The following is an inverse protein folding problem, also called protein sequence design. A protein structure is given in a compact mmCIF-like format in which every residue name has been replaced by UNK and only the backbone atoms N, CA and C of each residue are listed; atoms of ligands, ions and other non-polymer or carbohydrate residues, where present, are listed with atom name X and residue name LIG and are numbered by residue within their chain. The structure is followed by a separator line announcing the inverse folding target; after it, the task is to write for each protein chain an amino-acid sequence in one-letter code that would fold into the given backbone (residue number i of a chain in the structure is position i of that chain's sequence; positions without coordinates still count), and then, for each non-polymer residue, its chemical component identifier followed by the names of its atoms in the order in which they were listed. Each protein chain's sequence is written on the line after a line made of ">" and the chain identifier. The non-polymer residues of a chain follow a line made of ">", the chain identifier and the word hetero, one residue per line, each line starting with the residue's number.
data_IF_502673370683
#
_entry.id   IF_502673370683
#
_cell.length_a   1.000
_cell.length_b   1.000
_cell.length_c   1.000
_cell.angle_alpha   90.00
_cell.angle_beta   90.00
_cell.angle_gamma   90.00
#
_symmetry.space_group_name_H-M   'P 1'
#
loop_
_entity.id
_entity.type
_entity.pdbx_description
1 polymer ?
#
# COMPACT_ATOMS: atom_id res chain seq x y z
N UNK A 1 -28.98 -10.87 43.19
CA UNK A 1 -29.14 -11.58 41.28
C UNK A 1 -29.40 -10.70 40.80
N UNK A 2 -29.71 -8.83 40.82
CA UNK A 2 -29.66 -7.59 39.57
C UNK A 2 -28.45 -7.36 39.34
N UNK A 3 -27.17 -7.61 40.05
CA UNK A 3 -25.78 -7.08 40.00
C UNK A 3 -25.51 -8.03 38.96
N UNK A 4 -25.74 -9.00 38.28
CA UNK A 4 -25.45 -10.30 38.02
C UNK A 4 -25.21 -9.96 36.18
N UNK A 5 -26.86 -9.46 36.17
CA UNK A 5 -27.18 -8.90 34.71
C UNK A 5 -26.71 -8.27 33.88
N UNK A 6 -26.18 -6.88 34.46
CA UNK A 6 -25.47 -5.84 34.30
C UNK A 6 -24.10 -5.92 33.42
N UNK A 7 -23.34 -7.24 34.25
CA UNK A 7 -21.93 -7.64 33.13
C UNK A 7 -21.99 -8.18 32.03
N UNK A 8 -22.93 -8.41 31.63
CA UNK A 8 -23.43 -9.44 30.30
C UNK A 8 -23.48 -8.31 29.34
N UNK A 9 -23.84 -7.13 29.06
CA UNK A 9 -24.22 -6.34 28.42
C UNK A 9 -23.20 -5.45 27.13
N UNK A 10 -21.67 -6.08 27.93
CA UNK A 10 -20.77 -5.64 27.73
C UNK A 10 -19.99 -6.43 26.15
N UNK A 11 -20.29 -7.66 26.03
CA UNK A 11 -19.97 -8.66 25.14
C UNK A 11 -19.92 -8.60 23.75
N UNK A 12 -20.88 -7.54 23.16
CA UNK A 12 -21.26 -7.18 22.04
C UNK A 12 -20.76 -6.64 20.84
N UNK A 13 -19.42 -5.87 21.29
CA UNK A 13 -18.27 -5.64 20.70
C UNK A 13 -17.31 -6.82 19.09
N UNK A 14 -18.91 -6.97 18.54
CA UNK A 14 -17.81 -8.39 17.50
C UNK A 14 -17.20 -7.40 16.68
N UNK A 15 -15.51 -7.12 17.39
CA UNK A 15 -14.95 -6.46 16.45
C UNK A 15 -14.48 -7.74 15.24
N UNK A 16 -15.09 -7.06 14.05
CA UNK A 16 -14.44 -8.51 12.59
C UNK A 16 -13.56 -7.43 12.33
N UNK A 17 -12.40 -8.28 12.47
CA UNK A 17 -11.15 -7.78 11.66
C UNK A 17 -11.61 -7.36 10.30
N UNK A 18 -11.27 -6.59 9.86
CA UNK A 18 -11.43 -6.05 8.01
C UNK A 18 -10.71 -6.85 7.43
N UNK A 19 -9.84 -7.18 8.20
CA UNK A 19 -8.71 -8.22 7.37
C UNK A 19 -8.59 -9.89 7.86
N UNK A 20 -9.83 -10.13 8.33
CA UNK A 20 -10.27 -11.44 8.52
C UNK A 20 -9.86 -12.46 7.38
N UNK A 21 -8.83 -12.78 6.88
CA UNK A 21 -8.42 -14.22 5.96
C UNK A 21 -9.21 -14.52 4.82
N UNK A 22 -9.77 -13.70 4.38
CA UNK A 22 -10.64 -14.17 3.63
C UNK A 22 -9.84 -13.96 2.35
N UNK A 23 -8.94 -14.89 1.72
CA UNK A 23 -8.26 -15.02 0.61
C UNK A 23 -8.77 -14.22 -0.99
N UNK A 24 -8.31 -13.37 -0.57
CA UNK A 24 -9.03 -12.26 -1.74
C UNK A 24 -8.03 -12.54 -3.04
N UNK A 25 -9.00 -13.42 -3.58
CA UNK A 25 -8.16 -14.37 -5.02
C UNK A 25 -7.97 -12.73 -5.90
N UNK A 26 -6.70 -12.49 -5.94
CA UNK A 26 -6.04 -11.27 -6.99
C UNK A 26 -5.15 -11.16 -7.41
N UNK A 27 -5.05 -11.84 -8.68
CA UNK A 27 -3.55 -11.75 -9.07
C UNK A 27 -3.01 -10.51 -9.22
N UNK A 28 -1.34 -10.19 -8.59
CA UNK A 28 -0.96 -9.22 -9.14
C UNK A 28 -0.13 -9.54 -10.03
N UNK A 29 -0.13 -8.54 -11.30
CA UNK A 29 0.59 -8.52 -12.49
C UNK A 29 1.72 -7.95 -11.75
N UNK A 30 2.95 -8.60 -13.02
CA UNK A 30 4.32 -8.29 -13.02
C UNK A 30 4.57 -6.68 -13.38
N UNK A 31 5.11 -5.85 -12.03
CA UNK A 31 5.14 -4.64 -11.92
C UNK A 31 7.09 -4.40 -12.45
N UNK A 32 7.40 -3.41 -13.38
CA UNK A 32 8.55 -2.96 -13.63
C UNK A 32 9.19 -2.44 -12.62
N UNK A 33 11.12 -2.50 -13.17
CA UNK A 33 12.07 -2.26 -12.50
C UNK A 33 11.95 -3.05 -10.90
N UNK A 34 12.91 -2.59 -9.99
CA UNK A 34 13.22 -3.22 -8.59
C UNK A 34 12.34 -2.70 -7.54
N UNK A 35 11.84 -1.73 -7.66
CA UNK A 35 11.03 -0.66 -6.63
C UNK A 35 9.46 -1.69 -6.96
N UNK A 36 8.78 -1.98 -8.67
CA UNK A 36 8.14 -2.78 -8.98
C UNK A 36 8.35 -4.03 -8.26
N UNK A 37 8.85 -4.57 -8.18
CA UNK A 37 8.88 -6.01 -7.71
C UNK A 37 8.63 -6.13 -5.84
N UNK A 38 9.44 -4.86 -5.66
CA UNK A 38 8.80 -5.13 -4.32
C UNK A 38 7.33 -4.32 -3.63
N UNK A 39 7.06 -3.65 -4.34
CA UNK A 39 5.08 -3.13 -4.58
C UNK A 39 4.92 -4.65 -4.92
N UNK A 40 5.04 -5.41 -6.26
CA UNK A 40 4.45 -6.72 -6.09
C UNK A 40 4.17 -7.33 -4.77
N UNK A 41 5.36 -7.79 -4.08
CA UNK A 41 5.87 -8.39 -3.32
C UNK A 41 4.99 -8.00 -1.89
N UNK A 42 4.77 -6.47 -2.11
CA UNK A 42 4.10 -6.13 -0.61
C UNK A 42 2.67 -6.24 -0.75
N UNK A 43 1.92 -6.42 -2.39
CA UNK A 43 0.72 -6.41 -2.70
C UNK A 43 0.50 -7.82 -2.47
N UNK A 44 1.30 -8.81 -3.05
CA UNK A 44 0.92 -10.22 -2.50
C UNK A 44 0.64 -10.79 -1.67
N UNK A 45 1.44 -10.43 -0.50
CA UNK A 45 1.38 -10.52 0.88
C UNK A 45 0.05 -9.61 2.29
N UNK A 46 -0.18 -8.88 0.84
CA UNK A 46 -2.30 -7.97 1.37
C UNK A 46 -2.87 -8.62 1.23
N UNK A 47 -2.72 -9.64 0.07
CA UNK A 47 -3.90 -10.29 -0.50
C UNK A 47 -3.92 -11.84 -0.01
N UNK A 48 -2.55 -11.72 0.42
CA UNK A 48 -2.99 -13.33 1.61
C UNK A 48 -2.15 -14.79 0.45
N UNK A 49 -1.39 -14.09 -0.56
CA UNK A 49 0.10 -14.70 -1.24
C UNK A 49 0.15 -14.69 -2.53
N UNK A 50 0.84 -15.06 -3.42
CA UNK A 50 1.02 -15.01 -5.10
C UNK A 50 -0.19 -16.06 -5.17
N UNK A 51 -1.23 -15.33 -6.07
CA UNK A 51 -2.33 -16.08 -6.93
C UNK A 51 -2.09 -15.87 -7.92
N UNK A 52 -2.38 -16.85 -9.07
CA UNK A 52 -1.83 -17.57 -10.11
C UNK A 52 -3.20 -16.10 -11.34
N UNK A 53 -2.54 -16.54 -12.67
CA UNK A 53 -2.96 -15.55 -13.52
C UNK A 53 -4.69 -15.80 -13.63
N UNK A 54 -5.27 -17.28 -13.28
CA UNK A 54 -7.19 -17.68 -13.38
C UNK A 54 -7.53 -17.17 -12.52
N UNK A 55 -7.05 -16.06 -11.43
CA UNK A 55 -7.83 -15.37 -10.24
C UNK A 55 -8.87 -15.00 -10.94
N UNK A 56 -9.83 -14.44 -9.88
CA UNK A 56 -11.23 -13.93 -9.97
C UNK A 56 -10.48 -12.51 -10.15
N UNK A 57 -9.93 -12.04 -9.64
CA UNK A 57 -9.61 -10.56 -10.10
C UNK A 57 -8.32 -10.47 -10.56
N UNK A 58 -7.99 -9.54 -11.02
CA UNK A 58 -6.98 -9.34 -11.82
C UNK A 58 -6.44 -7.52 -11.89
N UNK A 59 -5.21 -7.47 -10.85
CA UNK A 59 -4.90 -6.21 -10.50
C UNK A 59 -3.44 -5.87 -11.65
N UNK A 60 -3.63 -4.85 -12.22
CA UNK A 60 -2.70 -4.48 -13.09
C UNK A 60 -1.73 -3.18 -12.32
N UNK A 61 -0.66 -3.24 -12.23
CA UNK A 61 -0.03 -1.94 -11.46
C UNK A 61 0.75 -1.50 -12.39
N UNK A 62 0.95 0.18 -12.43
CA UNK A 62 1.83 0.96 -13.31
C UNK A 62 2.75 1.86 -12.06
N UNK A 63 3.96 1.61 -11.55
CA UNK A 63 4.51 2.32 -11.03
C UNK A 63 5.41 3.19 -11.51
N UNK A 64 5.95 4.45 -11.23
CA UNK A 64 6.68 5.53 -11.34
C UNK A 64 7.64 5.92 -11.03
N UNK A 65 8.29 6.30 -11.75
CA UNK A 65 9.79 6.52 -10.65
C UNK A 65 9.59 7.29 -9.57
N UNK A 66 10.68 7.33 -8.45
CA UNK A 66 10.92 8.37 -7.15
C UNK A 66 11.06 9.64 -7.57
N UNK A 67 10.50 10.71 -7.35
CA UNK A 67 10.54 11.30 -7.05
C UNK A 67 11.11 12.56 -5.88
N UNK A 68 12.11 13.03 -6.21
CA UNK A 68 12.53 13.72 -4.91
C UNK A 68 12.81 14.97 -4.75
N UNK A 69 11.88 15.44 -3.68
CA UNK A 69 11.87 17.05 -3.23
C UNK A 69 12.42 17.70 -2.62
N UNK A 70 13.42 18.92 -2.45
CA UNK A 70 13.92 19.58 -1.17
C UNK A 70 12.45 20.19 -0.29
N UNK A 71 12.82 19.62 1.08
CA UNK A 71 11.35 20.44 1.89
C UNK A 71 12.63 21.73 2.62
N UNK A 72 13.61 21.22 3.33
CA UNK A 72 14.03 22.52 3.99
C UNK A 72 15.67 22.75 3.59
N UNK A 73 16.26 23.46 3.56
CA UNK A 73 17.66 23.96 3.76
C UNK A 73 18.36 24.64 5.10
N UNK A 74 19.58 24.56 4.99
CA UNK A 74 20.62 24.86 6.23
C UNK A 74 20.53 26.49 6.18
N UNK A 75 21.26 27.23 7.09
CA UNK A 75 21.49 28.43 6.98
C UNK A 75 22.84 28.83 5.38
N UNK A 76 23.54 27.48 5.32
CA UNK A 76 24.54 27.51 4.34
C UNK A 76 23.71 27.09 3.06
N UNK A 77 22.42 26.79 3.13
CA UNK A 77 21.85 26.57 1.23
C UNK A 77 21.82 25.16 1.26
N UNK A 78 22.44 24.43 2.04
CA UNK A 78 22.34 23.27 2.10
C UNK A 78 20.92 21.90 2.82
N UNK A 79 20.67 21.75 1.15
CA UNK A 79 19.45 20.53 1.79
C UNK A 79 19.51 19.79 2.88
N UNK A 80 19.03 19.61 3.73
CA UNK A 80 18.74 18.70 5.19
C UNK A 80 17.84 17.81 5.38
N UNK A 81 16.53 18.59 4.82
CA UNK A 81 15.86 17.38 4.53
C UNK A 81 14.77 17.64 3.29
N UNK A 82 14.82 16.05 2.81
CA UNK A 82 14.27 15.52 1.49
C UNK A 82 12.85 14.86 1.45
N UNK A 83 12.15 15.01 0.70
CA UNK A 83 11.35 13.90 0.92
C UNK A 83 10.95 12.95 -0.47
N UNK A 84 10.91 11.74 -0.69
CA UNK A 84 10.42 11.08 -1.72
C UNK A 84 9.23 11.06 -1.88
N UNK A 85 8.71 10.80 -3.34
CA UNK A 85 7.30 10.78 -3.30
C UNK A 85 7.21 9.66 -4.72
N UNK A 86 6.68 8.61 -4.43
CA UNK A 86 5.86 7.51 -5.14
C UNK A 86 4.69 7.85 -5.72
N UNK A 87 4.57 7.07 -7.03
CA UNK A 87 2.68 7.39 -7.16
C UNK A 87 2.50 5.76 -8.40
N UNK A 88 1.44 5.52 -7.93
CA UNK A 88 1.27 4.09 -9.10
C UNK A 88 -0.25 4.12 -9.68
N UNK A 89 -0.11 3.76 -11.08
CA UNK A 89 -1.79 3.55 -11.59
C UNK A 89 -1.72 2.53 -11.27
N UNK A 90 -3.62 1.72 -11.32
CA UNK A 90 -3.44 0.26 -10.90
C UNK A 90 -5.27 0.74 -11.79
N UNK A 91 -5.07 -0.92 -12.37
CA UNK A 91 -6.44 -1.22 -12.91
C UNK A 91 -6.64 -2.67 -12.34
N UNK A 92 -8.17 -2.35 -12.09
CA UNK A 92 -8.40 -3.72 -11.02
C UNK A 92 -9.87 -4.24 -12.36
N UNK A 93 -9.59 -5.75 -12.32
CA UNK A 93 -10.35 -6.48 -13.16
C UNK A 93 -11.43 -7.38 -12.52
N UNK A 94 -12.55 -7.75 -12.59
CA UNK A 94 -13.28 -9.21 -12.50
C UNK A 94 -13.43 -10.05 -13.66
N UNK A 95 -12.57 -10.64 -14.40
CA UNK A 95 -12.68 -11.27 -15.79
C UNK A 95 -12.43 -10.07 -16.47
N UNK A 96 -12.96 -9.74 -17.60
CA UNK A 96 -12.87 -9.04 -18.68
C UNK A 96 -13.51 -7.22 -17.77
N UNK A 97 -14.31 -7.40 -17.46
CA UNK A 97 -15.14 -6.10 -16.75
C UNK A 97 -13.62 -5.21 -15.79
N UNK A 98 -13.77 -4.20 -15.77
CA UNK A 98 -12.98 -3.22 -15.09
C UNK A 98 -13.76 -2.35 -14.39
N UNK A 99 -13.48 -3.05 -12.98
CA UNK A 99 -14.17 -2.21 -11.60
C UNK A 99 -13.66 -0.92 -10.59
N UNK A 100 -12.63 -1.25 -11.11
CA UNK A 100 -11.77 -0.03 -11.02
C UNK A 100 -10.45 0.51 -11.50
N UNK A 101 -10.05 1.97 -11.76
CA UNK A 101 -9.44 2.17 -12.58
C UNK A 101 -8.51 3.63 -11.75
N UNK A 102 -7.73 3.55 -10.73
CA UNK A 102 -7.63 4.59 -10.42
C UNK A 102 -5.92 4.88 -10.14
N UNK A 103 -5.40 5.64 -9.30
CA UNK A 103 -4.18 6.17 -9.00
C UNK A 103 -3.60 6.69 -7.42
N UNK A 104 -2.88 5.96 -6.70
CA UNK A 104 -2.44 6.08 -5.48
C UNK A 104 -1.18 6.80 -5.15
N UNK A 105 -0.93 7.75 -4.31
CA UNK A 105 0.70 8.13 -4.23
C UNK A 105 0.90 8.46 -2.56
N UNK A 106 2.09 7.88 -2.55
CA UNK A 106 2.92 7.93 -1.00
C UNK A 106 4.12 8.69 -1.10
N UNK A 107 4.55 9.40 0.33
CA UNK A 107 5.69 10.15 0.33
C UNK A 107 6.04 9.56 1.79
N UNK A 108 7.68 9.63 1.91
CA UNK A 108 8.53 10.00 3.01
C UNK A 108 9.60 10.83 2.80
N UNK A 109 9.32 11.39 4.16
CA UNK A 109 10.72 12.69 4.52
C UNK A 109 11.91 11.51 4.85
N UNK A 110 13.67 12.52 4.42
CA UNK A 110 14.36 12.02 5.39
C UNK A 110 15.14 12.60 5.25
N UNK A 111 16.30 12.61 6.30
CA UNK A 111 17.35 13.14 6.37
C UNK A 111 18.58 13.21 5.35
N UNK A 112 18.76 14.56 4.91
CA UNK A 112 20.02 14.25 3.56
C UNK A 112 21.39 15.01 4.19
N UNK A 113 22.39 13.87 4.43
CA UNK A 113 23.46 13.93 5.24
C UNK A 113 24.28 13.97 4.32
N UNK A 114 25.60 14.65 4.57
CA UNK A 114 26.56 14.92 3.74
C UNK A 114 27.90 13.50 3.68
N UNK A 115 27.24 12.41 4.35
CA UNK A 115 27.59 11.39 3.78
C UNK A 115 27.51 10.42 3.20
N UNK A 116 28.24 9.95 1.71
CA UNK A 116 27.15 9.36 0.87
C UNK A 116 26.72 8.09 1.18
N UNK A 117 27.48 7.22 1.79
CA UNK A 117 26.78 6.15 2.68
C UNK A 117 25.53 6.31 3.27
N UNK A 118 25.84 7.02 4.24
CA UNK A 118 24.27 7.49 5.06
C UNK A 118 23.37 7.86 4.52
N UNK A 119 23.36 9.03 3.47
CA UNK A 119 22.11 9.62 2.49
C UNK A 119 21.36 8.28 1.46
N UNK A 120 22.31 7.49 1.15
CA UNK A 120 22.15 6.79 0.29
C UNK A 120 21.29 5.61 1.07
N UNK A 121 21.53 4.99 2.66
CA UNK A 121 20.71 4.29 3.56
C UNK A 121 19.45 4.88 3.45
N UNK A 122 19.27 5.87 3.45
CA UNK A 122 18.32 6.99 4.13
C UNK A 122 17.25 6.70 3.31
N UNK A 123 18.07 7.49 2.15
CA UNK A 123 16.58 7.30 0.38
C UNK A 123 16.08 6.26 0.57
N UNK A 124 17.23 5.27 0.48
CA UNK A 124 16.88 3.80 0.19
C UNK A 124 15.65 3.39 1.26
N UNK A 125 15.68 3.47 2.66
CA UNK A 125 14.82 3.25 3.56
C UNK A 125 13.64 4.04 3.42
N UNK A 126 13.26 5.39 2.70
CA UNK A 126 12.49 5.95 2.67
C UNK A 126 11.76 5.74 1.40
N UNK A 127 12.18 5.20 0.17
CA UNK A 127 11.64 4.59 -0.99
C UNK A 127 10.81 2.92 -0.34
N UNK A 128 11.73 2.51 0.41
CA UNK A 128 10.86 1.21 0.97
C UNK A 128 9.80 1.65 1.81
N UNK A 129 9.88 2.24 2.78
CA UNK A 129 8.71 3.04 3.80
C UNK A 129 7.85 3.28 2.98
N UNK A 130 8.07 4.26 1.58
CA UNK A 130 6.97 4.82 0.40
C UNK A 130 6.14 3.98 -0.24
N UNK A 131 7.35 2.33 -0.58
CA UNK A 131 6.18 1.44 -1.35
C UNK A 131 5.48 0.61 -0.60
N UNK A 132 5.84 0.72 1.31
CA UNK A 132 5.20 -0.43 1.76
C UNK A 132 3.27 0.18 2.20
N UNK A 133 3.63 1.79 2.53
CA UNK A 133 2.41 2.83 2.19
C UNK A 133 1.45 2.69 1.21
N UNK A 134 2.12 2.68 -0.08
CA UNK A 134 1.38 2.48 -1.38
C UNK A 134 0.53 1.73 -1.96
N UNK A 135 1.48 0.36 -1.03
CA UNK A 135 0.74 -0.87 -1.10
C UNK A 135 -0.39 -1.39 -0.13
N UNK A 136 -0.08 -0.39 1.32
CA UNK A 136 -1.29 -0.41 1.97
C UNK A 136 -2.50 0.11 1.10
N UNK A 137 -2.45 1.26 0.73
CA UNK A 137 -3.46 2.25 -0.18
C UNK A 137 -3.98 1.72 -1.07
N UNK A 138 -3.62 1.05 -2.03
CA UNK A 138 -3.82 0.43 -3.13
C UNK A 138 -4.49 -0.89 -2.48
N UNK A 139 -3.87 -1.59 -1.12
CA UNK A 139 -4.87 -2.84 -1.33
C UNK A 139 -5.69 -2.38 -0.67
N UNK A 140 -6.14 -1.77 0.25
CA UNK A 140 -7.44 -1.37 0.77
C UNK A 140 -8.50 -0.49 -0.07
N UNK A 141 -7.93 -0.17 -0.81
CA UNK A 141 -8.74 0.43 -2.22
C UNK A 141 -9.52 -0.85 -3.18
N UNK A 142 -8.67 -1.92 -3.31
CA UNK A 142 -8.38 -2.89 -4.24
C UNK A 142 -10.06 -3.89 -3.43
N UNK A 143 -9.89 -3.78 -2.08
CA UNK A 143 -10.76 -4.85 -0.76
C UNK A 143 -11.67 -4.05 -0.96
N UNK A 144 -11.91 -2.50 -1.02
CA UNK A 144 -13.16 -2.08 -1.07
C UNK A 144 -14.13 -1.99 -2.09
N UNK A 145 -13.49 -2.20 -3.22
CA UNK A 145 -14.31 -2.06 -4.19
C UNK A 145 -14.44 -3.27 -4.62
N UNK A 146 -13.87 -4.24 -4.31
CA UNK A 146 -14.58 -6.20 -4.78
C UNK A 146 -15.51 -5.98 -3.63
N UNK A 147 -15.44 -5.53 -1.97
CA UNK A 147 -16.96 -5.75 -1.32
C UNK A 147 -17.93 -5.20 -1.89
N UNK A 148 -17.91 -4.15 -2.89
CA UNK A 148 -18.77 -2.88 -3.61
C UNK A 148 -19.30 -3.85 -4.19
N UNK A 149 -18.63 -4.46 -5.07
CA UNK A 149 -19.09 -5.83 -6.06
C UNK A 149 -19.77 -6.99 -5.41
N UNK A 150 -19.46 -7.61 -4.51
CA UNK A 150 -20.24 -8.24 -3.94
C UNK A 150 -21.54 -8.44 -3.23
N UNK A 151 -21.40 -7.05 -2.83
CA UNK A 151 -22.89 -6.60 -2.08
C UNK A 151 -23.81 -5.82 -3.22
N UNK A 152 -23.99 -5.86 -4.42
CA UNK A 152 -24.83 -5.55 -5.72
C UNK A 152 -25.20 -6.75 -6.29
#
# INVERSE_FOLDING_TARGET
>A
MKKLILLLMVASCSFHPVFSGDKTDVYVGPIRGINGIELRNSLNSKFGGIHEQNARYNLTVTLDDPITEYKAFERAGDATWQEVKLTASYVLKDGDKVIANSSESASESYTFVRYLVASNASYNNAVMNTIHQLSEKISMRVITEIQKQENQ
#
